data_IF_487552668837
#
_entry.id   IF_487552668837
#
_cell.length_a   1.000
_cell.length_b   1.000
_cell.length_c   1.000
_cell.angle_alpha   90.00
_cell.angle_beta   90.00
_cell.angle_gamma   90.00
#
_symmetry.space_group_name_H-M   'P 1'
#
loop_
_entity.id
_entity.type
_entity.pdbx_description
1 polymer ?
#
# COMPACT_ATOMS: atom_id res chain seq x y z
N UNK A 1 35.99 16.78 40.57
CA UNK A 1 36.55 15.98 39.56
C UNK A 1 35.39 15.12 38.94
N UNK A 2 34.15 14.40 39.49
CA UNK A 2 33.47 14.16 39.10
C UNK A 2 32.67 14.16 38.17
N UNK A 3 32.21 16.06 38.33
CA UNK A 3 31.03 16.86 37.34
C UNK A 3 31.57 16.79 36.13
N UNK A 4 32.99 17.41 36.17
CA UNK A 4 33.72 17.49 34.64
C UNK A 4 33.91 15.84 33.74
N UNK A 5 34.09 15.19 34.10
CA UNK A 5 34.00 14.23 33.36
C UNK A 5 32.89 13.23 32.79
N UNK A 6 32.17 13.67 33.68
CA UNK A 6 30.04 13.58 33.12
C UNK A 6 29.86 14.44 32.15
N UNK A 7 30.37 15.38 31.92
CA UNK A 7 29.94 16.60 31.31
C UNK A 7 30.85 16.48 29.75
N UNK A 8 32.23 15.95 29.36
CA UNK A 8 32.60 15.31 28.93
C UNK A 8 32.23 14.47 27.89
N UNK A 9 31.96 13.18 28.80
CA UNK A 9 31.24 12.20 28.35
C UNK A 9 29.70 12.05 27.62
N UNK A 10 29.01 13.37 28.19
CA UNK A 10 27.90 13.35 26.99
C UNK A 10 27.86 14.14 26.27
N UNK A 11 28.66 15.16 25.90
CA UNK A 11 28.88 15.56 24.82
C UNK A 11 29.71 15.19 23.56
N UNK A 12 30.53 13.93 24.19
CA UNK A 12 31.23 12.94 23.11
C UNK A 12 30.33 12.28 22.64
N UNK A 13 28.91 11.67 23.44
CA UNK A 13 27.92 10.72 23.12
C UNK A 13 27.02 11.64 22.12
N UNK A 14 26.88 12.52 22.33
CA UNK A 14 25.92 13.35 21.73
C UNK A 14 26.77 13.40 20.00
N UNK A 15 27.96 13.89 19.82
CA UNK A 15 28.61 13.98 18.74
C UNK A 15 28.90 12.62 18.16
N UNK A 16 28.48 11.69 19.06
CA UNK A 16 28.83 10.39 18.03
C UNK A 16 27.54 9.85 17.36
N UNK A 17 26.13 9.92 18.23
CA UNK A 17 25.01 9.76 17.58
C UNK A 17 24.39 11.11 16.46
N UNK A 18 25.10 12.36 17.03
CA UNK A 18 24.71 12.94 15.27
C UNK A 18 26.01 12.19 14.36
N UNK A 19 27.10 12.09 14.18
CA UNK A 19 27.78 11.35 13.56
C UNK A 19 26.67 9.88 12.78
N UNK A 20 26.66 9.27 13.81
CA UNK A 20 25.93 8.23 13.35
C UNK A 20 24.55 8.30 12.43
N UNK A 21 23.47 9.47 13.15
CA UNK A 21 22.76 9.48 12.24
C UNK A 21 22.75 10.34 11.00
N UNK A 22 23.84 11.00 10.73
CA UNK A 22 24.25 11.43 9.52
C UNK A 22 24.66 10.20 8.78
N UNK A 23 25.37 9.70 8.72
CA UNK A 23 26.11 8.34 8.63
C UNK A 23 25.10 7.19 8.06
N UNK A 24 23.95 6.96 9.11
CA UNK A 24 22.37 6.32 8.46
C UNK A 24 22.08 6.73 7.26
N UNK A 25 21.65 8.50 7.16
CA UNK A 25 21.00 9.49 6.05
C UNK A 25 22.09 9.44 5.16
N UNK A 26 23.31 9.52 5.07
CA UNK A 26 24.38 9.26 3.86
C UNK A 26 23.75 7.32 3.28
N UNK A 27 23.92 6.39 4.58
CA UNK A 27 23.76 5.24 3.51
C UNK A 27 22.35 4.99 3.13
N UNK A 28 21.29 5.75 3.71
CA UNK A 28 19.83 5.43 2.74
C UNK A 28 19.88 6.24 1.82
N UNK A 29 20.80 7.50 1.74
CA UNK A 29 20.55 8.29 0.31
C UNK A 29 21.09 7.34 -0.79
N UNK A 30 22.60 6.76 -0.47
CA UNK A 30 23.26 5.74 -1.07
C UNK A 30 22.40 4.85 -1.49
N UNK A 31 21.57 3.75 -0.83
CA UNK A 31 21.11 2.80 -1.30
C UNK A 31 20.40 3.42 -1.94
N UNK A 32 19.17 4.35 -1.83
CA UNK A 32 18.19 4.80 -2.72
C UNK A 32 19.43 5.19 -4.28
N UNK A 33 20.18 5.74 -4.47
CA UNK A 33 21.03 6.21 -5.21
C UNK A 33 21.73 4.78 -6.15
N UNK A 34 22.33 3.94 -5.21
CA UNK A 34 22.71 2.47 -5.85
C UNK A 34 21.07 1.82 -6.46
N UNK A 35 20.03 1.70 -5.81
CA UNK A 35 18.93 1.22 -6.50
C UNK A 35 18.40 1.99 -7.61
N UNK A 36 18.22 3.48 -7.63
CA UNK A 36 18.35 4.00 -9.13
C UNK A 36 19.36 3.65 -10.38
N UNK A 37 20.32 3.56 -10.15
CA UNK A 37 21.69 3.24 -10.71
C UNK A 37 21.47 1.56 -11.59
N UNK A 38 21.60 0.42 -10.56
CA UNK A 38 21.22 -0.48 -10.55
C UNK A 38 20.22 -1.09 -11.55
N UNK A 39 19.13 -0.32 -11.48
CA UNK A 39 17.97 -0.39 -12.08
C UNK A 39 17.52 0.69 -13.21
N UNK A 40 18.62 1.64 -13.81
CA UNK A 40 18.72 2.31 -14.87
C UNK A 40 19.33 1.52 -15.85
N UNK A 41 18.64 1.03 -16.75
CA UNK A 41 19.34 1.23 -18.32
C UNK A 41 18.24 1.87 -18.75
N UNK A 42 18.26 3.23 -18.85
CA UNK A 42 17.80 4.81 -19.90
C UNK A 42 16.70 4.89 -19.86
N UNK A 43 16.20 4.06 -19.37
CA UNK A 43 14.39 4.38 -18.92
C UNK A 43 13.89 5.29 -17.80
N UNK A 44 13.21 6.20 -17.96
CA UNK A 44 12.33 7.10 -16.97
C UNK A 44 12.57 6.22 -15.16
N UNK A 45 12.82 6.50 -14.40
CA UNK A 45 12.36 5.60 -13.66
C UNK A 45 11.02 5.94 -12.76
N UNK A 46 10.03 5.52 -13.40
CA UNK A 46 8.81 5.50 -13.20
C UNK A 46 8.41 4.83 -11.62
N UNK A 47 8.48 5.55 -10.80
CA UNK A 47 7.76 5.01 -9.21
C UNK A 47 6.29 4.17 -9.68
N UNK A 48 6.01 2.97 -9.79
CA UNK A 48 4.89 2.06 -10.15
C UNK A 48 4.34 1.45 -9.16
N UNK A 49 3.37 1.20 -8.78
CA UNK A 49 2.63 0.51 -7.95
C UNK A 49 0.92 0.39 -8.46
N UNK A 50 0.11 -0.51 -7.13
CA UNK A 50 -0.90 -0.26 -7.53
C UNK A 50 -1.74 0.06 -6.37
N UNK A 51 -2.80 0.64 -6.78
CA UNK A 51 -4.26 1.35 -6.14
C UNK A 51 -5.50 0.18 -5.77
N UNK A 52 -6.41 0.61 -5.00
CA UNK A 52 -7.21 -0.35 -5.31
C UNK A 52 -8.78 0.59 -4.82
N UNK A 53 -9.99 0.96 -5.34
CA UNK A 53 -10.72 1.69 -5.46
C UNK A 53 -11.93 0.94 -3.75
N UNK A 54 -12.02 2.38 -2.87
CA UNK A 54 -12.56 2.04 -1.47
C UNK A 54 -14.29 3.17 -1.16
N UNK A 55 -13.94 3.83 -2.51
CA UNK A 55 -15.60 4.67 -2.84
C UNK A 55 -15.99 4.73 -3.91
N UNK A 56 -17.27 4.55 -4.97
CA UNK A 56 -17.36 4.96 -5.98
C UNK A 56 -16.98 6.47 -6.48
N UNK A 57 -16.89 7.25 -5.35
CA UNK A 57 -16.49 8.96 -5.52
C UNK A 57 -15.34 9.15 -5.91
N UNK A 58 -14.48 7.93 -5.71
CA UNK A 58 -12.75 7.54 -6.90
C UNK A 58 -11.70 8.27 -5.63
N UNK A 59 -12.14 7.52 -4.37
CA UNK A 59 -11.32 7.28 -3.11
C UNK A 59 -10.39 5.72 -3.53
N UNK A 60 -9.26 5.84 -3.50
CA UNK A 60 -8.23 4.52 -3.76
C UNK A 60 -7.18 4.65 -2.29
N UNK A 61 -6.90 3.40 -2.43
CA UNK A 61 -5.76 3.03 -1.25
C UNK A 61 -4.46 2.88 -1.86
N UNK A 62 -3.46 3.12 -1.36
CA UNK A 62 -2.00 2.87 -2.40
C UNK A 62 -1.26 2.44 -0.87
N UNK A 63 0.10 2.43 -1.26
CA UNK A 63 1.42 2.52 -0.12
C UNK A 63 1.95 4.63 -0.35
N UNK A 64 1.86 4.30 1.36
CA UNK A 64 2.63 5.50 1.33
C UNK A 64 4.01 6.46 0.83
N UNK A 65 4.70 4.36 0.91
CA UNK A 65 6.22 5.24 0.43
C UNK A 65 6.24 5.56 -1.24
N UNK A 66 5.15 5.04 -1.95
CA UNK A 66 4.49 4.85 -3.38
C UNK A 66 4.65 6.88 -3.35
N UNK A 67 3.93 7.65 -2.81
CA UNK A 67 3.28 8.96 -3.06
C UNK A 67 3.75 10.30 -1.92
N UNK A 68 4.95 9.70 -1.29
CA UNK A 68 5.17 10.66 -0.12
C UNK A 68 5.97 11.79 -0.83
N UNK A 69 6.36 11.36 -1.95
CA UNK A 69 7.29 12.47 -2.49
C UNK A 69 6.58 13.58 -3.66
N UNK A 70 5.54 13.15 -3.80
CA UNK A 70 4.69 13.88 -4.78
C UNK A 70 3.32 14.27 -4.66
N UNK A 71 3.23 15.96 -5.34
CA UNK A 71 1.93 16.34 -4.64
C UNK A 71 0.62 15.56 -5.67
N UNK A 72 0.70 15.51 -6.87
CA UNK A 72 0.11 14.84 -7.83
C UNK A 72 0.50 13.36 -8.31
N UNK A 73 -0.52 12.33 -8.17
CA UNK A 73 -0.43 11.05 -8.72
C UNK A 73 -1.34 10.76 -10.43
N UNK A 74 -0.68 9.79 -11.35
CA UNK A 74 -1.73 9.31 -12.42
C UNK A 74 -1.88 8.27 -12.10
N UNK A 75 -3.23 7.86 -11.92
CA UNK A 75 -3.71 6.63 -11.56
C UNK A 75 -4.49 6.24 -13.27
N UNK A 76 -3.68 5.18 -13.16
CA UNK A 76 -4.72 4.33 -14.76
C UNK A 76 -5.39 3.05 -14.40
N UNK A 77 -6.76 2.58 -15.10
CA UNK A 77 -7.35 1.81 -14.74
C UNK A 77 -6.63 -0.12 -14.95
N UNK A 78 -7.39 -0.74 -14.28
CA UNK A 78 -6.74 -1.86 -15.27
C UNK A 78 -7.41 -2.75 -16.41
N UNK A 79 -8.54 -2.65 -16.49
CA UNK A 79 -9.47 -2.97 -17.32
C UNK A 79 -9.39 -1.96 -18.82
N UNK A 80 -9.64 -1.02 -18.81
CA UNK A 80 -9.09 0.23 -19.36
C UNK A 80 -8.14 1.16 -19.67
N UNK A 81 -7.33 1.43 -20.25
CA UNK A 81 -5.83 1.80 -19.89
C UNK A 81 -6.11 4.08 -20.36
N UNK A 82 -7.39 3.83 -20.93
CA UNK A 82 -7.57 5.07 -21.58
C UNK A 82 -8.37 5.82 -20.29
N UNK A 83 -8.56 4.77 -19.25
CA UNK A 83 -9.23 5.35 -17.81
C UNK A 83 -8.48 6.32 -17.20
N UNK A 84 -6.95 7.40 -17.58
CA UNK A 84 -6.31 7.28 -16.65
C UNK A 84 -6.71 8.85 -16.00
N UNK A 85 -6.51 9.08 -15.04
CA UNK A 85 -6.87 10.30 -13.99
C UNK A 85 -5.61 10.75 -13.28
N UNK A 86 -5.62 12.01 -13.19
CA UNK A 86 -4.62 12.87 -11.77
C UNK A 86 -5.66 12.54 -10.72
N UNK A 87 -4.78 12.00 -9.67
CA UNK A 87 -5.27 11.74 -8.03
C UNK A 87 -4.51 12.65 -7.05
N UNK A 88 -5.01 13.29 -6.28
CA UNK A 88 -4.45 13.91 -5.13
C UNK A 88 -4.17 13.17 -3.90
N UNK A 89 -3.40 13.41 -3.00
CA UNK A 89 -3.15 12.82 -1.75
C UNK A 89 -3.94 13.68 -0.66
N UNK A 90 -5.28 12.75 0.31
CA UNK A 90 -5.94 13.39 1.24
C UNK A 90 -5.89 13.23 2.39
N UNK A 91 -5.52 11.63 2.72
CA UNK A 91 -5.08 11.11 3.74
C UNK A 91 -3.46 10.43 3.76
N UNK A 92 -2.84 10.48 5.04
CA UNK A 92 -1.51 9.56 5.10
C UNK A 92 -1.30 8.59 6.51
N UNK A 93 -1.01 7.95 6.46
CA UNK A 93 -0.38 7.00 7.43
C UNK A 93 0.99 6.82 7.16
N UNK A 94 2.18 7.59 7.55
CA UNK A 94 3.72 7.56 7.18
C UNK A 94 3.77 6.17 8.06
N UNK A 95 3.47 5.38 8.99
CA UNK A 95 3.84 4.99 9.97
C UNK A 95 3.65 3.34 9.38
N UNK A 96 2.34 3.46 9.20
CA UNK A 96 1.73 2.26 8.62
C UNK A 96 1.71 1.96 7.09
N UNK A 97 2.49 2.95 6.93
CA UNK A 97 2.70 2.65 4.87
C UNK A 97 1.49 3.00 4.05
N UNK A 98 0.20 3.84 4.86
CA UNK A 98 -0.75 3.87 3.82
C UNK A 98 -1.27 4.94 3.29
N UNK A 99 -1.78 5.58 2.29
CA UNK A 99 -2.06 6.53 1.41
C UNK A 99 -3.74 6.80 1.11
N UNK A 100 -4.34 7.46 0.80
CA UNK A 100 -5.44 7.54 -0.10
C UNK A 100 -5.88 8.67 -0.51
N UNK A 101 -5.94 8.23 -1.75
CA UNK A 101 -5.73 9.09 -3.36
C UNK A 101 -7.13 9.79 -3.50
N UNK A 102 -7.45 10.67 -3.53
CA UNK A 102 -9.02 10.98 -4.56
C UNK A 102 -8.63 11.69 -6.02
N UNK A 103 -9.35 10.94 -6.66
CA UNK A 103 -9.12 11.16 -8.22
C UNK A 103 -9.87 12.84 -8.47
N UNK A 104 -9.50 13.46 -8.70
CA UNK A 104 -9.17 15.22 -8.91
C UNK A 104 -10.09 15.32 -10.48
N UNK A 105 -9.58 14.99 -11.45
CA UNK A 105 -10.54 15.28 -13.24
C UNK A 105 -11.56 15.79 -12.88
N UNK A 106 -12.09 17.04 -13.69
CA UNK A 106 -13.59 17.45 -13.53
C UNK A 106 -14.45 16.67 -14.67
N UNK A 107 -13.53 15.01 -15.43
CA UNK A 107 -14.27 14.52 -16.11
C UNK A 107 -14.83 13.54 -15.19
N UNK A 108 -13.82 12.42 -14.37
CA UNK A 108 -14.21 11.80 -13.74
C UNK A 108 -15.88 12.08 -12.89
N UNK A 109 -17.30 11.46 -12.88
CA UNK A 109 -17.98 11.45 -11.58
C UNK A 109 -18.02 10.58 -11.30
N UNK A 110 -18.32 9.14 -11.61
CA UNK A 110 -17.78 8.10 -10.41
C UNK A 110 -17.80 6.82 -11.04
N UNK A 111 -16.77 6.11 -10.26
CA UNK A 111 -17.26 4.30 -11.07
C UNK A 111 -17.93 3.31 -10.33
N UNK A 112 -18.17 2.23 -11.24
CA UNK A 112 -19.27 1.40 -10.60
C UNK A 112 -19.51 0.76 -9.16
N UNK A 113 -20.81 0.37 -8.59
CA UNK A 113 -20.97 -0.33 -7.46
C UNK A 113 -19.63 -1.01 -6.92
N UNK A 114 -18.75 -0.59 -5.51
CA UNK A 114 -17.98 -1.77 -5.45
C UNK A 114 -18.24 -3.29 -5.26
N UNK A 115 -17.95 -4.23 -5.78
CA UNK A 115 -18.58 -5.83 -5.79
C UNK A 115 -17.66 -6.01 -4.27
N UNK A 116 -17.28 -5.71 -3.28
CA UNK A 116 -16.46 -6.27 -2.37
C UNK A 116 -16.56 -5.53 -1.30
N UNK A 117 -16.46 -5.74 -0.17
CA UNK A 117 -16.03 -5.16 1.26
C UNK A 117 -14.70 -5.29 2.20
N UNK A 118 -14.51 -3.97 3.11
CA UNK A 118 -13.07 -4.37 4.07
C UNK A 118 -13.53 -4.92 5.11
N UNK A 119 -13.34 -6.07 5.34
CA UNK A 119 -12.98 -6.59 6.52
C UNK A 119 -12.54 -6.15 7.69
N UNK A 120 -13.36 -5.25 8.63
CA UNK A 120 -12.11 -4.51 9.35
C UNK A 120 -11.91 -5.17 11.05
N UNK A 121 -12.25 -6.65 10.83
CA UNK A 121 -12.24 -7.31 12.28
C UNK A 121 -11.87 -8.59 11.72
N UNK A 122 -11.08 -8.70 10.69
CA UNK A 122 -10.82 -9.79 10.12
C UNK A 122 -9.66 -10.49 11.05
N UNK A 123 -10.31 -11.66 11.61
CA UNK A 123 -9.43 -12.92 12.23
C UNK A 123 -8.73 -13.46 11.61
N UNK A 124 -7.38 -13.38 12.04
CA UNK A 124 -5.94 -13.67 11.04
C UNK A 124 -5.99 -15.08 11.86
N UNK A 125 -5.88 -16.27 10.25
CA UNK A 125 -5.37 -17.39 11.06
C UNK A 125 -4.55 -17.63 10.45
N UNK A 126 -3.36 -18.59 10.89
CA UNK A 126 -2.20 -19.21 10.04
C UNK A 126 -3.48 -20.01 9.10
N UNK A 127 -2.27 -20.48 7.89
CA UNK A 127 -2.68 -21.14 6.68
C UNK A 127 -3.92 -20.71 6.03
N UNK A 128 -4.75 -19.62 6.30
CA UNK A 128 -5.84 -19.23 5.88
C UNK A 128 -5.79 -18.75 4.39
N UNK A 129 -6.25 -19.08 3.19
CA UNK A 129 -6.37 -18.60 2.24
C UNK A 129 -6.48 -17.58 2.08
N UNK A 130 -5.56 -16.71 0.55
CA UNK A 130 -5.52 -15.67 0.43
C UNK A 130 -4.92 -15.29 -0.91
N UNK A 131 -5.76 -14.03 -1.53
CA UNK A 131 -5.14 -13.41 -2.70
C UNK A 131 -4.66 -12.11 -3.13
N UNK A 132 -4.15 -12.08 -4.16
CA UNK A 132 -3.87 -9.93 -4.13
C UNK A 132 -3.92 -10.51 -6.01
N UNK A 133 -4.67 -8.67 -6.56
CA UNK A 133 -4.51 -8.20 -7.77
C UNK A 133 -3.93 -7.06 -7.80
N UNK A 134 -3.00 -7.02 -8.07
CA UNK A 134 -1.60 -6.15 -8.20
C UNK A 134 -0.74 -5.85 -9.94
N UNK A 135 -0.20 -4.94 -9.62
CA UNK A 135 0.69 -4.61 -11.16
C UNK A 135 1.71 -4.96 -11.21
N UNK A 136 2.18 -6.10 -11.44
CA UNK A 136 4.04 -6.04 -11.92
C UNK A 136 4.35 -5.56 -13.24
N UNK A 137 4.81 -4.30 -13.04
CA UNK A 137 5.56 -3.68 -14.56
C UNK A 137 4.22 -3.28 -14.73
N UNK A 138 3.51 -3.41 -16.39
CA UNK A 138 2.54 -3.13 -16.59
C UNK A 138 1.60 -3.72 -16.89
N UNK A 139 1.47 -4.83 -16.39
CA UNK A 139 0.17 -5.75 -16.63
C UNK A 139 -0.23 -5.85 -15.37
N UNK A 140 -1.72 -6.57 -14.72
CA UNK A 140 -2.20 -7.29 -13.48
C UNK A 140 -1.60 -8.50 -13.44
N UNK A 141 -1.41 -8.53 -11.84
CA UNK A 141 -1.19 -10.05 -12.11
C UNK A 141 -1.88 -10.84 -10.65
N UNK A 142 -2.79 -11.58 -10.74
CA UNK A 142 -3.11 -12.41 -9.72
C UNK A 142 -2.23 -13.27 -9.31
N UNK A 143 -2.35 -13.03 -8.03
CA UNK A 143 -0.81 -14.19 -6.78
C UNK A 143 -1.90 -14.37 -5.61
N UNK A 144 -1.62 -15.58 -5.13
CA UNK A 144 -2.57 -16.40 -4.56
C UNK A 144 -1.78 -17.11 -3.43
N UNK A 145 -2.05 -17.48 -1.98
CA UNK A 145 -0.93 -18.00 -1.30
C UNK A 145 -2.30 -17.69 0.23
N UNK A 146 -1.20 -17.66 0.97
CA UNK A 146 -1.71 -18.11 2.69
C UNK A 146 -1.06 -16.57 3.54
N UNK A 147 -1.80 -16.90 4.55
CA UNK A 147 -1.20 -16.25 6.09
C UNK A 147 -0.07 -17.19 6.52
N UNK A 148 0.94 -16.17 6.71
CA UNK A 148 2.29 -17.15 6.87
C UNK A 148 2.75 -17.05 8.59
N UNK A 149 2.97 -16.03 9.06
CA UNK A 149 2.70 -15.28 10.17
C UNK A 149 1.53 -14.22 10.83
N UNK A 150 0.99 -14.17 12.21
CA UNK A 150 0.13 -13.38 12.86
C UNK A 150 0.79 -11.31 12.87
N UNK A 151 2.17 -11.61 12.51
CA UNK A 151 2.81 -10.52 12.67
C UNK A 151 3.78 -9.99 11.14
N UNK A 152 4.40 -9.20 10.90
CA UNK A 152 5.32 -8.37 9.75
C UNK A 152 6.45 -8.92 10.63
N UNK A 153 7.64 -7.80 9.47
CA UNK A 153 8.38 -7.73 9.45
C UNK A 153 8.59 -6.84 10.97
N UNK A 154 9.90 -7.32 11.81
CA UNK A 154 10.31 -7.16 13.00
C UNK A 154 8.66 -7.31 13.72
N UNK A 155 8.28 -7.92 13.73
CA UNK A 155 7.01 -8.20 14.76
C UNK A 155 6.13 -7.33 14.76
N UNK A 156 5.74 -6.49 13.74
CA UNK A 156 5.07 -5.74 13.38
C UNK A 156 3.14 -6.26 13.69
N UNK A 157 2.56 -5.72 14.61
CA UNK A 157 1.72 -6.58 14.78
C UNK A 157 0.19 -6.12 14.31
N UNK A 158 0.76 -4.92 13.41
CA UNK A 158 -0.55 -4.14 12.15
C UNK A 158 -0.39 -4.57 11.16
N UNK A 159 0.25 -5.98 10.88
CA UNK A 159 0.49 -6.74 9.31
C UNK A 159 0.69 -7.95 10.23
N UNK A 160 0.64 -9.03 8.56
CA UNK A 160 0.88 -10.11 8.89
C UNK A 160 2.07 -10.63 7.37
N UNK A 161 2.98 -11.81 7.67
CA UNK A 161 3.51 -11.93 6.72
C UNK A 161 2.77 -13.51 5.66
N UNK A 162 2.47 -13.14 4.44
CA UNK A 162 2.29 -13.98 3.17
C UNK A 162 2.87 -15.11 2.37
N UNK A 163 2.82 -15.88 1.92
CA UNK A 163 2.78 -16.50 0.98
C UNK A 163 2.93 -16.18 -0.60
N UNK A 164 2.51 -15.02 -0.99
CA UNK A 164 2.37 -14.57 -2.19
C UNK A 164 3.26 -13.90 -2.43
N UNK A 165 3.58 -14.35 -3.74
CA UNK A 165 4.78 -13.99 -4.54
C UNK A 165 4.49 -12.73 -4.67
N UNK A 166 5.81 -11.68 -4.27
CA UNK A 166 5.88 -10.23 -4.35
C UNK A 166 6.89 -10.03 -5.54
N UNK A 167 6.17 -9.00 -6.42
CA UNK A 167 7.47 -8.11 -7.68
C UNK A 167 7.10 -6.79 -6.82
N UNK A 168 8.26 -5.93 -7.94
CA UNK A 168 8.37 -4.62 -7.74
C UNK A 168 6.74 -4.19 -8.58
N UNK A 169 6.00 -3.36 -7.89
CA UNK A 169 4.92 -2.70 -8.50
C UNK A 169 3.21 -3.29 -7.65
N UNK A 170 3.49 -4.48 -7.23
CA UNK A 170 2.12 -4.82 -6.20
C UNK A 170 2.29 -4.46 -4.83
N UNK A 171 3.59 -3.30 -4.34
CA UNK A 171 2.90 -2.27 -3.36
C UNK A 171 1.81 -1.64 -3.32
N UNK A 172 0.96 -1.88 -2.18
CA UNK A 172 -0.33 -0.97 -2.74
C UNK A 172 -1.67 -2.02 -2.59
N UNK A 173 -1.51 -3.12 -3.24
CA UNK A 173 -1.94 -4.24 -3.68
C UNK A 173 -3.19 -4.69 -2.64
N UNK A 174 -4.71 -4.87 -3.19
CA UNK A 174 -5.60 -5.25 -1.42
C UNK A 174 -5.63 -6.76 -1.71
N UNK A 175 -5.38 -7.51 -0.60
CA UNK A 175 -5.54 -8.48 -0.29
C UNK A 175 -6.92 -9.05 0.72
N UNK A 176 -6.81 -9.98 -0.22
CA UNK A 176 -8.44 -10.59 -0.09
C UNK A 176 -8.48 -12.28 0.51
N UNK A 177 -9.40 -12.31 1.49
CA UNK A 177 -9.98 -13.47 1.73
C UNK A 177 -10.40 -14.18 0.96
N UNK A 178 -10.87 -15.46 0.76
CA UNK A 178 -11.78 -16.69 0.13
C UNK A 178 -13.38 -16.16 -0.27
N UNK A 179 -13.23 -15.43 0.83
CA UNK A 179 -15.12 -14.52 0.36
C UNK A 179 -15.12 -13.30 -0.22
N UNK A 180 -13.60 -12.86 -1.08
CA UNK A 180 -13.67 -11.44 -1.99
C UNK A 180 -14.23 -10.45 -0.57
N UNK A 181 -13.59 -10.35 0.58
CA UNK A 181 -13.31 -9.36 1.19
C UNK A 181 -12.19 -8.66 1.70
N UNK A 182 -11.53 -7.40 1.09
CA UNK A 182 -10.37 -7.02 1.61
C UNK A 182 -10.09 -6.81 2.97
N UNK A 183 -9.05 -7.96 3.24
CA UNK A 183 -8.24 -8.16 4.94
C UNK A 183 -6.88 -7.40 4.87
N UNK A 184 -5.94 -6.81 4.38
CA UNK A 184 -5.03 -6.32 3.96
C UNK A 184 -4.60 -5.34 2.43
N UNK A 185 -3.31 -4.86 2.78
CA UNK A 185 -2.50 -4.32 1.92
C UNK A 185 -1.17 -4.64 1.42
N UNK A 186 -0.94 -5.14 0.76
CA UNK A 186 0.61 -5.16 -0.07
C UNK A 186 1.60 -4.19 0.48
N UNK A 187 2.43 -4.55 1.29
CA UNK A 187 3.43 -3.06 1.96
C UNK A 187 4.65 -3.35 1.00
N UNK A 188 5.52 -2.61 0.62
CA UNK A 188 6.62 -2.93 -0.29
C UNK A 188 7.70 -2.54 0.73
N UNK A 189 7.63 -2.11 1.91
CA UNK A 189 8.51 -1.94 2.68
C UNK A 189 9.59 -2.49 3.22
N UNK A 190 9.53 -3.88 3.11
CA UNK A 190 10.73 -4.90 3.62
C UNK A 190 11.09 -6.04 2.68
N UNK A 191 11.60 -5.54 1.62
CA UNK A 191 12.46 -6.62 0.48
C UNK A 191 13.40 -6.89 0.94
N UNK A 192 13.90 -7.00 2.07
CA UNK A 192 15.04 -7.48 2.65
C UNK A 192 15.34 -8.57 3.12
N UNK A 193 14.69 -9.61 3.34
CA UNK A 193 14.36 -11.13 3.14
C UNK A 193 13.57 -12.04 1.53
N UNK A 194 14.41 -12.26 0.79
CA UNK A 194 13.92 -13.04 0.02
C UNK A 194 12.78 -14.02 0.61
N UNK A 195 11.75 -14.12 -0.46
CA UNK A 195 10.24 -14.66 -0.27
C UNK A 195 9.33 -14.85 1.01
N UNK A 196 9.44 -13.53 1.65
CA UNK A 196 8.54 -13.32 2.28
C UNK A 196 7.72 -11.86 2.11
N UNK A 197 6.57 -11.88 1.89
CA UNK A 197 5.48 -10.37 1.31
C UNK A 197 4.72 -10.40 2.60
N UNK A 198 4.83 -8.81 2.95
CA UNK A 198 3.95 -8.54 3.89
C UNK A 198 2.89 -7.64 3.63
N UNK A 199 1.33 -8.09 4.53
CA UNK A 199 0.31 -6.95 4.20
C UNK A 199 0.13 -6.09 5.73
N UNK A 200 -0.01 -4.69 5.37
CA UNK A 200 -1.11 -4.54 6.66
C UNK A 200 -2.42 -4.51 6.36
N UNK A 201 -2.86 -4.65 7.61
CA UNK A 201 -4.01 -5.12 8.37
C UNK A 201 -5.09 -4.90 8.01
N UNK A 202 -6.38 -4.94 6.94
CA UNK A 202 -7.62 -4.34 7.01
C UNK A 202 -7.93 -2.98 7.86
N UNK A 203 -7.74 -3.65 9.22
CA UNK A 203 -8.17 -2.97 10.39
C UNK A 203 -7.39 -1.81 10.59
N UNK A 204 -6.56 -1.58 10.20
CA UNK A 204 -5.88 0.17 10.00
C UNK A 204 -6.65 1.26 9.17
N UNK A 205 -7.15 0.78 7.86
CA UNK A 205 -7.94 1.48 6.92
C UNK A 205 -9.27 2.12 8.01
N UNK A 206 -9.88 1.20 9.14
CA UNK A 206 -10.86 1.60 9.98
C UNK A 206 -10.78 3.19 10.53
N UNK A 207 -10.09 3.80 10.76
CA UNK A 207 -9.45 5.00 11.29
C UNK A 207 -9.59 6.03 10.25
N UNK A 208 -8.99 5.60 9.09
CA UNK A 208 -8.82 6.35 7.78
C UNK A 208 -10.52 6.47 7.46
N UNK A 209 -10.81 5.76 6.81
CA UNK A 209 -12.40 5.85 6.10
C UNK A 209 -13.10 6.17 7.16
N UNK A 210 -13.32 6.42 8.55
CA UNK A 210 -14.15 6.94 9.45
C UNK A 210 -13.79 8.96 9.27
N UNK A 211 -12.30 9.03 8.88
CA UNK A 211 -11.50 10.05 8.68
C UNK A 211 -12.12 10.63 7.25
N UNK A 212 -12.25 9.91 6.13
CA UNK A 212 -12.92 10.28 4.79
C UNK A 212 -14.11 10.49 5.29
N UNK A 213 -15.00 9.96 5.68
CA UNK A 213 -16.46 10.28 6.15
C UNK A 213 -16.79 11.33 7.01
N UNK A 214 -16.22 12.07 7.59
CA UNK A 214 -16.24 13.29 8.04
C UNK A 214 -16.20 14.17 7.33
N UNK A 215 -15.02 14.26 5.85
CA UNK A 215 -14.91 14.80 5.16
C UNK A 215 -16.18 15.03 4.09
N UNK A 216 -16.26 14.22 3.53
CA UNK A 216 -16.98 13.53 2.41
C UNK A 216 -18.39 12.17 2.85
N UNK A 217 -19.45 12.98 3.90
CA UNK A 217 -20.21 11.92 3.87
C UNK A 217 -20.83 11.15 2.70
N UNK A 218 -20.52 11.67 1.70
CA UNK A 218 -21.23 11.11 0.44
C UNK A 218 -20.51 9.79 -0.29
N UNK A 219 -19.08 9.43 0.31
CA UNK A 219 -18.08 8.77 -0.10
C UNK A 219 -18.76 7.32 -0.19
N UNK A 220 -19.30 7.19 1.04
CA UNK A 220 -19.86 5.86 2.10
C UNK A 220 -21.49 5.31 2.26
N UNK A 221 -21.99 6.25 1.68
CA UNK A 221 -23.50 6.13 1.86
C UNK A 221 -24.12 5.20 1.43
N UNK A 222 -23.42 4.64 0.35
CA UNK A 222 -23.66 3.28 0.03
C UNK A 222 -23.79 2.02 0.68
N UNK A 223 -24.29 1.40 1.49
CA UNK A 223 -23.75 -0.34 1.67
C UNK A 223 -23.20 -1.01 0.78
N UNK A 224 -21.67 -0.98 0.81
CA UNK A 224 -20.98 -2.16 0.33
C UNK A 224 -21.40 -2.98 0.68
N UNK A 225 -22.60 -4.18 -0.07
CA UNK A 225 -22.53 -5.22 0.23
C UNK A 225 -21.60 -5.98 -0.62
N UNK A 226 -20.71 -7.25 0.11
CA UNK A 226 -19.95 -8.05 -0.88
C UNK A 226 -20.75 -9.03 -1.53
N UNK A 227 -21.07 -8.29 -3.10
CA UNK A 227 -21.73 -8.96 -3.81
C UNK A 227 -20.88 -10.52 -4.64
N UNK A 228 -19.53 -10.44 -4.37
CA UNK A 228 -19.19 -11.57 -4.63
C UNK A 228 -18.46 -12.82 -3.97
N UNK A 229 -19.02 -12.51 -2.25
CA UNK A 229 -18.91 -13.80 -1.78
C UNK A 229 -19.15 -15.14 -2.23
N UNK A 230 -19.86 -15.60 -2.91
CA UNK A 230 -20.08 -16.89 -3.51
C UNK A 230 -19.64 -17.28 -4.90
N UNK A 231 -19.49 -16.66 -5.36
CA UNK A 231 -19.02 -16.38 -6.71
C UNK A 231 -17.28 -17.68 -6.80
N UNK A 232 -17.14 -18.43 -8.02
CA UNK A 232 -16.05 -18.70 -8.20
C UNK A 232 -15.21 -17.29 -8.23
N UNK A 233 -13.59 -17.78 -8.10
CA UNK A 233 -12.43 -17.51 -7.84
C UNK A 233 -12.09 -16.39 -9.33
N UNK A 234 -12.61 -17.30 -10.12
CA UNK A 234 -12.07 -16.26 -11.22
C UNK A 234 -13.40 -15.67 -11.70
N UNK A 235 -14.37 -15.36 -10.90
CA UNK A 235 -15.36 -14.98 -11.65
C UNK A 235 -15.73 -13.54 -10.01
N UNK A 236 -14.81 -13.80 -9.30
CA UNK A 236 -14.60 -12.77 -7.77
C UNK A 236 -13.67 -11.58 -9.06
N UNK A 237 -12.36 -12.57 -8.89
CA UNK A 237 -11.28 -11.70 -10.02
C UNK A 237 -11.77 -10.95 -11.60
N UNK A 238 -12.41 -11.20 -12.04
CA UNK A 238 -13.36 -10.45 -13.00
C UNK A 238 -14.44 -9.48 -12.76
N UNK A 239 -14.59 -9.43 -11.44
CA UNK A 239 -15.24 -8.54 -10.70
C UNK A 239 -14.83 -7.53 -10.22
N UNK A 240 -13.27 -7.71 -9.70
CA UNK A 240 -12.71 -6.77 -8.92
C UNK A 240 -11.51 -5.98 -9.54
N UNK A 241 -10.56 -6.43 -10.73
CA UNK A 241 -10.24 -6.37 -11.70
C UNK A 241 -10.42 -4.70 -12.00
N UNK A 242 -11.90 -4.13 -12.71
CA UNK A 242 -12.48 -2.79 -12.89
C UNK A 242 -11.50 -1.50 -12.18
N UNK A 243 -12.01 -2.13 -10.28
CA UNK A 243 -11.78 -1.99 -9.49
C UNK A 243 -10.27 -1.14 -8.99
N UNK A 244 -8.99 -1.82 -9.40
CA UNK A 244 -7.52 -1.39 -9.07
C UNK A 244 -7.12 -0.42 -10.39
N UNK A 245 -6.34 -0.05 -9.85
CA UNK A 245 -5.16 1.11 -10.54
C UNK A 245 -3.79 0.75 -10.55
N UNK A 246 -3.34 1.35 -11.66
CA UNK A 246 -2.12 1.37 -11.78
C UNK A 246 -1.37 2.87 -11.33
N UNK A 247 -0.63 2.91 -10.68
CA UNK A 247 0.03 4.30 -9.75
C UNK A 247 1.05 4.47 -10.38
N UNK A 248 1.07 5.90 -11.75
CA UNK A 248 2.65 5.84 -12.28
C UNK A 248 2.73 7.15 -11.81
N UNK A 249 3.93 7.46 -11.32
CA UNK A 249 4.80 9.13 -11.45
C UNK A 249 5.76 9.23 -11.57
N UNK A 250 5.52 10.45 -11.59
CA UNK A 250 6.87 11.28 -13.12
C UNK A 250 7.67 12.13 -12.11
#
# INVERSE_FOLDING_TARGET
TLYFTGWFSYHHQINTYKQLSNSITTISKNQKSLWTTLFNNNEITYLRGTAFAISNLGYLVTSYHLVSDNDSVLVTNATDSSLKFHAKIILTDPEQDIAVLKISDSSFSSISNIPYSINYNYTTELGNYVYSLGFSKNSIVFGEGSISSFTGYNEDTNSFQLSIPTNPGNSGSPVFNQYGEVVGIICGKNFEKEGSSFAVKSEVLKSIVDSIKSIDEKAFKTKSSNTIKYLPKNKQVSKITPYIFKIEIY
#
